data_IF_492077457014
#
_entry.id   IF_492077457014
#
_cell.length_a   1.000
_cell.length_b   1.000
_cell.length_c   1.000
_cell.angle_alpha   90.00
_cell.angle_beta   90.00
_cell.angle_gamma   90.00
#
_symmetry.space_group_name_H-M   'P 1'
#
loop_
_entity.id
_entity.type
_entity.pdbx_description
1 polymer ?
#
# COMPACT_ATOMS: atom_id res chain seq x y z
N UNK A 1 -30.88 -16.84 14.43
CA UNK A 1 -29.58 -15.88 14.14
C UNK A 1 -28.67 -16.71 12.85
N UNK A 2 -29.15 -15.89 11.83
CA UNK A 2 -28.74 -16.27 10.37
C UNK A 2 -27.02 -16.39 10.52
N UNK A 3 -26.49 -17.45 9.63
CA UNK A 3 -25.24 -17.77 9.22
C UNK A 3 -25.22 -17.02 7.81
N UNK A 4 -24.15 -15.76 7.46
CA UNK A 4 -24.37 -15.32 6.62
C UNK A 4 -23.12 -15.86 5.57
N UNK A 5 -22.58 -16.95 5.52
CA UNK A 5 -21.35 -17.24 4.83
C UNK A 5 -21.97 -18.20 3.95
N UNK A 6 -23.46 -18.37 3.64
CA UNK A 6 -23.80 -18.83 2.66
C UNK A 6 -24.96 -17.82 1.91
N UNK A 7 -24.57 -18.03 0.02
CA UNK A 7 -25.36 -16.18 -0.58
C UNK A 7 -26.59 -17.15 -0.32
N UNK A 8 -27.42 -17.41 0.87
CA UNK A 8 -28.94 -16.93 0.56
C UNK A 8 -29.40 -15.53 0.66
N UNK A 9 -29.08 -14.24 -0.26
CA UNK A 9 -30.21 -13.36 0.32
C UNK A 9 -31.02 -13.38 1.53
N UNK A 10 -30.70 -12.56 2.48
CA UNK A 10 -32.35 -12.41 3.16
C UNK A 10 -33.20 -11.41 2.72
N UNK A 11 -34.37 -11.98 2.27
CA UNK A 11 -35.65 -11.06 1.53
C UNK A 11 -36.36 -11.24 2.25
N UNK A 12 -37.64 -10.39 2.41
CA UNK A 12 -38.90 -9.99 2.80
C UNK A 12 -39.80 -10.01 1.90
N UNK A 13 -40.15 -11.63 1.66
CA UNK A 13 -41.33 -11.93 0.78
C UNK A 13 -42.44 -10.76 0.44
N UNK A 14 -42.74 -9.91 1.44
CA UNK A 14 -43.88 -9.35 1.78
C UNK A 14 -43.47 -7.94 2.51
N UNK A 15 -42.66 -7.01 1.57
CA UNK A 15 -41.84 -6.32 2.51
C UNK A 15 -42.86 -4.83 2.57
N UNK A 16 -43.70 -4.66 1.72
CA UNK A 16 -44.63 -3.71 1.64
C UNK A 16 -45.59 -4.53 0.43
N UNK A 17 -47.42 -3.66 0.30
CA UNK A 17 -47.83 -3.82 -0.39
C UNK A 17 -48.24 -2.52 -1.49
N UNK A 18 -48.27 -3.21 -2.64
CA UNK A 18 -48.09 -2.33 -3.74
C UNK A 18 -49.12 -1.13 -3.40
N UNK A 19 -50.34 -1.24 -3.29
CA UNK A 19 -51.55 -0.55 -2.81
C UNK A 19 -51.15 0.80 -1.42
N UNK A 20 -50.69 -0.04 -0.68
CA UNK A 20 -50.23 1.17 0.71
C UNK A 20 -48.60 2.00 -0.04
N UNK A 21 -47.54 1.77 -0.98
CA UNK A 21 -46.61 2.41 -1.27
C UNK A 21 -47.10 3.09 -2.22
N UNK A 22 -48.16 3.49 -2.94
CA UNK A 22 -49.05 4.12 -4.11
C UNK A 22 -49.81 4.96 -3.30
N UNK A 23 -50.01 4.85 -2.14
CA UNK A 23 -50.99 5.89 -1.35
C UNK A 23 -50.10 6.65 -0.08
N UNK A 24 -48.76 5.93 -0.07
CA UNK A 24 -48.03 6.75 1.21
C UNK A 24 -46.89 7.97 0.49
N UNK A 25 -47.29 8.58 -0.42
CA UNK A 25 -46.33 9.58 -0.74
C UNK A 25 -44.92 9.64 -1.12
N UNK A 26 -44.35 8.00 -0.81
CA UNK A 26 -43.09 8.13 -0.72
C UNK A 26 -43.08 7.56 -2.22
N UNK A 27 -43.52 7.03 -3.40
CA UNK A 27 -43.53 7.15 -4.87
C UNK A 27 -43.91 8.48 -5.40
N UNK A 28 -42.31 9.11 -5.71
CA UNK A 28 -42.33 10.41 -6.22
C UNK A 28 -41.75 10.46 -7.72
N UNK A 29 -42.27 10.40 -8.99
CA UNK A 29 -42.02 10.18 -10.04
C UNK A 29 -41.64 8.98 -10.47
N UNK A 30 -42.31 8.02 -9.83
CA UNK A 30 -42.13 6.65 -10.18
C UNK A 30 -41.18 6.11 -9.14
N UNK A 31 -40.83 6.67 -8.27
CA UNK A 31 -38.88 6.55 -7.56
C UNK A 31 -39.47 6.45 -6.28
N UNK A 32 -39.05 5.75 -5.92
CA UNK A 32 -38.74 5.07 -4.22
C UNK A 32 -37.49 5.13 -3.60
N UNK A 33 -37.14 5.15 -2.21
CA UNK A 33 -35.86 4.69 -1.80
C UNK A 33 -36.10 3.41 -0.58
N UNK A 34 -35.24 2.80 -0.56
CA UNK A 34 -35.61 1.84 0.33
C UNK A 34 -34.30 2.28 1.10
N UNK A 35 -34.50 2.33 2.98
CA UNK A 35 -32.95 2.60 3.32
C UNK A 35 -32.66 1.26 4.21
N UNK A 36 -31.71 0.33 4.28
CA UNK A 36 -31.50 -0.79 4.76
C UNK A 36 -30.33 -0.82 6.07
N UNK A 37 -30.56 -0.30 7.18
CA UNK A 37 -29.70 0.01 8.39
C UNK A 37 -29.40 -2.01 8.79
N UNK A 38 -28.21 -1.38 8.64
CA UNK A 38 -27.07 -2.98 8.99
C UNK A 38 -26.56 -2.58 9.80
N UNK A 39 -26.97 -3.80 11.47
CA UNK A 39 -26.47 -3.77 12.56
C UNK A 39 -25.48 -5.40 12.76
N UNK A 40 -24.09 -4.89 12.90
CA UNK A 40 -23.33 -6.35 13.08
C UNK A 40 -23.25 -6.87 14.68
N UNK A 41 -23.81 -7.57 15.41
CA UNK A 41 -23.49 -7.75 16.96
C UNK A 41 -21.96 -8.53 16.24
N UNK A 42 -21.11 -8.99 17.16
CA UNK A 42 -19.68 -9.28 17.48
C UNK A 42 -19.75 -10.11 18.69
N UNK A 43 -20.42 -11.51 18.38
CA UNK A 43 -21.07 -11.99 19.34
C UNK A 43 -19.11 -12.64 19.96
N UNK A 44 -19.08 -11.78 21.15
CA UNK A 44 -18.06 -11.36 22.11
C UNK A 44 -17.96 -13.26 22.76
N UNK A 45 -16.66 -13.62 22.95
CA UNK A 45 -16.57 -15.02 23.60
C UNK A 45 -17.16 -14.68 25.03
N UNK A 46 -17.97 -15.95 25.11
CA UNK A 46 -18.22 -16.06 26.60
C UNK A 46 -17.14 -15.84 28.28
N UNK A 47 -17.02 -14.74 28.65
CA UNK A 47 -16.10 -14.37 30.04
C UNK A 47 -16.06 -16.15 30.09
N UNK A 48 -14.87 -16.36 30.64
CA UNK A 48 -13.88 -17.36 30.95
C UNK A 48 -14.66 -17.77 31.90
N UNK A 49 -15.50 -18.92 32.66
CA UNK A 49 -15.71 -19.44 34.23
C UNK A 49 -14.44 -18.47 35.09
N UNK A 50 -15.05 -17.98 36.24
CA UNK A 50 -14.49 -17.24 37.35
C UNK A 50 -13.14 -18.24 37.35
N UNK A 51 -12.13 -17.84 36.83
CA UNK A 51 -10.60 -18.93 37.13
C UNK A 51 -9.97 -18.23 38.62
N UNK A 52 -10.26 -18.99 39.94
CA UNK A 52 -9.77 -18.50 41.59
C UNK A 52 -8.86 -18.04 41.60
N UNK A 53 -7.48 -18.28 40.34
CA UNK A 53 -6.13 -18.42 40.63
C UNK A 53 -5.78 -17.74 38.99
N UNK A 54 -4.88 -16.03 39.37
CA UNK A 54 -5.06 -15.45 38.28
C UNK A 54 -3.57 -15.88 38.02
N UNK A 55 -3.00 -16.00 36.73
CA UNK A 55 -1.70 -16.63 36.28
C UNK A 55 -1.00 -14.99 35.58
N UNK A 56 0.13 -14.80 36.13
CA UNK A 56 0.34 -13.50 35.37
C UNK A 56 0.79 -13.52 34.35
N UNK A 57 0.75 -12.35 33.06
CA UNK A 57 1.32 -12.52 31.91
C UNK A 57 2.95 -12.61 32.17
N UNK A 58 3.10 -13.17 30.64
CA UNK A 58 4.52 -14.09 30.27
C UNK A 58 5.30 -12.47 30.51
N UNK A 59 6.71 -12.85 30.91
CA UNK A 59 7.38 -11.85 31.37
C UNK A 59 9.08 -12.04 30.93
N UNK A 60 8.94 -13.14 30.11
CA UNK A 60 10.21 -13.64 29.54
C UNK A 60 10.73 -12.36 28.90
N UNK A 61 9.90 -11.85 27.93
CA UNK A 61 10.57 -10.52 26.70
C UNK A 61 11.30 -9.48 27.80
N UNK A 62 10.87 -9.45 29.00
CA UNK A 62 11.31 -8.41 29.86
C UNK A 62 12.95 -8.62 30.64
N UNK A 63 12.77 -10.16 30.98
CA UNK A 63 14.34 -10.42 31.94
C UNK A 63 15.16 -10.82 30.76
N UNK A 64 15.47 -10.79 28.89
CA UNK A 64 16.06 -10.68 28.00
C UNK A 64 16.22 -9.40 27.49
N UNK A 65 15.43 -8.63 27.43
CA UNK A 65 15.35 -7.08 27.56
C UNK A 65 16.07 -6.57 28.71
N UNK A 66 16.29 -6.85 30.07
CA UNK A 66 17.19 -6.60 31.25
C UNK A 66 18.47 -7.09 30.72
N UNK A 67 18.49 -8.30 29.95
CA UNK A 67 20.01 -8.68 30.08
C UNK A 67 20.52 -7.98 29.01
N UNK A 68 20.25 -7.73 27.53
CA UNK A 68 20.73 -6.64 26.82
C UNK A 68 21.00 -5.32 27.33
N UNK A 69 20.71 -4.63 28.22
CA UNK A 69 20.61 -3.55 28.88
C UNK A 69 21.73 -3.89 30.34
N UNK A 70 22.00 -4.47 30.77
CA UNK A 70 23.03 -4.96 31.94
C UNK A 70 24.19 -5.21 31.12
N UNK A 71 24.36 -5.91 30.28
CA UNK A 71 25.21 -6.75 29.40
C UNK A 71 26.03 -7.67 29.92
N UNK A 72 25.54 -8.15 30.90
CA UNK A 72 26.46 -9.45 31.45
C UNK A 72 26.23 -10.82 30.60
N UNK A 73 27.50 -10.79 30.83
CA UNK A 73 27.68 -11.99 29.73
C UNK A 73 27.81 -11.70 28.24
N UNK A 74 27.67 -10.85 27.73
CA UNK A 74 28.13 -10.22 26.25
C UNK A 74 29.41 -10.87 26.14
N UNK A 75 29.50 -11.37 24.96
CA UNK A 75 30.82 -12.21 24.21
C UNK A 75 30.38 -11.86 22.73
N UNK A 76 29.89 -10.94 22.13
CA UNK A 76 30.09 -10.08 20.82
C UNK A 76 29.65 -8.70 20.69
N UNK A 77 30.46 -7.50 20.05
CA UNK A 77 29.89 -6.31 19.89
C UNK A 77 30.18 -5.82 18.52
N UNK A 78 29.05 -5.09 18.47
CA UNK A 78 29.19 -4.58 17.05
C UNK A 78 28.65 -2.88 17.27
N UNK A 79 29.76 -2.40 16.11
CA UNK A 79 29.99 -1.01 15.71
C UNK A 79 29.37 -0.60 15.03
N UNK A 80 27.92 0.58 15.09
CA UNK A 80 26.95 0.77 14.28
C UNK A 80 27.47 2.37 14.13
N UNK A 81 27.48 2.98 13.06
CA UNK A 81 27.41 4.53 12.55
C UNK A 81 28.12 4.94 13.43
N UNK A 82 29.20 4.25 14.24
CA UNK A 82 30.05 5.12 15.39
C UNK A 82 29.42 4.55 16.72
N UNK A 83 28.44 3.95 17.05
CA UNK A 83 28.12 3.76 18.15
C UNK A 83 28.29 1.87 18.52
N UNK A 84 28.51 1.92 19.80
CA UNK A 84 29.15 0.09 19.87
C UNK A 84 27.64 -0.31 20.71
N UNK A 85 27.39 -1.47 20.66
CA UNK A 85 26.23 -2.39 21.00
C UNK A 85 27.16 -3.83 21.70
N UNK A 86 26.80 -4.14 22.62
CA UNK A 86 27.46 -5.68 23.34
C UNK A 86 26.06 -6.40 23.32
N UNK A 87 26.25 -7.75 22.95
CA UNK A 87 25.30 -8.46 22.68
C UNK A 87 25.58 -9.99 22.72
N UNK A 88 24.49 -11.42 22.88
CA UNK A 88 24.63 -12.21 23.05
C UNK A 88 24.54 -13.03 21.84
N UNK A 89 25.84 -14.03 21.42
CA UNK A 89 25.92 -14.82 20.28
C UNK A 89 24.43 -15.74 20.20
N UNK A 90 24.40 -16.68 21.26
CA UNK A 90 23.44 -17.48 21.30
C UNK A 90 22.09 -16.97 21.35
N UNK A 91 21.99 -16.06 21.98
CA UNK A 91 20.56 -14.94 21.51
C UNK A 91 20.08 -14.47 20.11
N UNK A 92 21.34 -14.32 19.61
CA UNK A 92 21.13 -13.92 18.06
C UNK A 92 21.07 -14.97 17.14
N UNK A 93 21.75 -15.75 17.42
CA UNK A 93 21.90 -17.01 16.48
C UNK A 93 20.73 -17.50 16.85
N UNK A 94 19.64 -17.65 18.18
CA UNK A 94 18.75 -18.55 17.98
C UNK A 94 17.57 -17.67 17.25
N UNK A 95 17.77 -16.50 17.19
CA UNK A 95 16.52 -15.29 16.37
C UNK A 95 16.79 -15.33 15.37
N UNK A 96 17.98 -15.19 14.56
CA UNK A 96 18.39 -15.11 13.04
C UNK A 96 19.18 -16.04 12.70
N UNK A 97 18.92 -16.75 11.64
CA UNK A 97 19.82 -17.79 10.61
C UNK A 97 20.82 -16.95 10.10
N UNK A 98 20.23 -15.91 10.12
CA UNK A 98 21.89 -14.59 9.32
C UNK A 98 22.95 -14.35 10.16
N UNK A 99 22.05 -14.28 11.24
CA UNK A 99 23.22 -14.05 12.52
C UNK A 99 23.45 -15.07 13.42
N UNK A 100 23.10 -16.21 13.09
CA UNK A 100 23.58 -17.56 13.17
C UNK A 100 24.91 -17.91 12.09
N UNK A 101 25.05 -17.64 11.24
CA UNK A 101 25.80 -17.73 9.71
C UNK A 101 27.04 -17.24 10.54
N UNK A 102 26.65 -16.02 10.49
CA UNK A 102 27.83 -14.78 10.76
C UNK A 102 28.41 -14.96 12.07
N UNK A 103 27.78 -15.30 13.03
CA UNK A 103 28.31 -15.50 14.05
C UNK A 103 29.46 -16.89 14.62
N UNK A 104 28.52 -18.25 14.04
CA UNK A 104 28.71 -19.44 14.37
C UNK A 104 29.50 -19.87 12.90
N UNK A 105 29.45 -19.38 11.90
CA UNK A 105 29.88 -19.75 10.42
C UNK A 105 31.44 -20.39 10.65
N UNK A 106 31.66 -21.28 9.48
CA UNK A 106 33.13 -22.06 9.63
C UNK A 106 34.60 -21.13 9.48
N UNK A 107 34.12 -19.76 9.51
CA UNK A 107 35.67 -19.00 9.24
C UNK A 107 35.52 -17.97 10.00
N UNK A 108 35.57 -18.14 11.59
CA UNK A 108 35.64 -17.65 12.96
C UNK A 108 36.70 -18.40 13.66
N UNK A 109 37.75 -18.57 13.56
CA UNK A 109 38.42 -19.00 14.71
C UNK A 109 39.01 -17.71 15.17
N UNK A 110 38.77 -16.68 16.26
CA UNK A 110 39.39 -16.58 17.15
C UNK A 110 38.38 -16.53 18.65
N UNK A 111 39.22 -16.58 19.72
CA UNK A 111 38.54 -16.57 21.29
C UNK A 111 38.67 -15.28 21.73
N UNK A 112 38.46 -14.30 21.10
CA UNK A 112 38.88 -12.79 21.86
C UNK A 112 37.13 -12.34 21.26
N UNK A 113 36.60 -11.27 22.14
CA UNK A 113 35.58 -10.61 21.97
C UNK A 113 35.52 -9.86 20.62
N UNK A 114 34.56 -10.31 19.94
CA UNK A 114 34.42 -10.36 18.32
C UNK A 114 33.99 -9.24 18.05
N UNK A 115 34.53 -8.44 17.43
CA UNK A 115 33.78 -6.71 17.11
C UNK A 115 33.41 -7.18 15.51
N UNK A 116 31.97 -7.17 15.32
CA UNK A 116 31.62 -6.92 13.92
C UNK A 116 31.17 -5.18 13.63
N UNK A 117 31.58 -4.72 12.47
CA UNK A 117 31.09 -3.71 11.72
C UNK A 117 29.80 -3.51 10.96
N UNK A 118 29.04 -2.95 11.48
CA UNK A 118 27.57 -3.04 10.36
C UNK A 118 27.38 -1.38 9.85
N UNK A 119 28.17 -0.79 8.31
CA UNK A 119 28.33 0.34 7.93
C UNK A 119 26.97 0.85 7.25
N UNK A 120 26.23 -0.14 7.05
CA UNK A 120 24.86 -0.12 6.04
C UNK A 120 23.81 0.01 7.01
N UNK A 121 23.53 0.98 8.36
CA UNK A 121 22.89 1.02 9.11
C UNK A 121 22.79 2.41 9.81
N UNK A 122 21.42 2.95 10.51
CA UNK A 122 21.24 3.89 11.58
C UNK A 122 21.94 3.16 12.82
N UNK A 123 22.07 3.94 13.85
CA UNK A 123 22.49 3.34 15.13
C UNK A 123 20.94 3.17 15.80
N UNK A 124 19.92 3.90 15.90
CA UNK A 124 18.49 3.90 16.05
C UNK A 124 17.75 3.07 15.02
N UNK A 125 18.15 2.12 13.80
CA UNK A 125 17.90 1.49 13.75
C UNK A 125 18.05 -0.12 13.76
N UNK A 126 19.56 -0.11 14.36
CA UNK A 126 19.63 -1.40 14.74
C UNK A 126 19.50 -1.33 16.67
N UNK A 127 19.24 -0.57 17.01
CA UNK A 127 18.94 -0.82 18.41
C UNK A 127 17.67 -1.14 18.34
N UNK A 128 16.44 -0.64 17.77
CA UNK A 128 14.98 -1.29 17.30
C UNK A 128 15.32 -2.82 17.26
N UNK A 129 16.11 -3.28 15.89
CA UNK A 129 16.34 -4.63 15.83
C UNK A 129 16.59 -5.33 16.65
N UNK A 130 18.25 -4.57 17.37
CA UNK A 130 18.29 -5.32 18.95
C UNK A 130 16.85 -5.76 20.02
N UNK A 131 16.55 -4.80 19.73
CA UNK A 131 15.51 -4.74 20.86
C UNK A 131 14.21 -5.68 20.84
N UNK A 132 14.16 -5.90 19.44
CA UNK A 132 13.23 -7.17 18.98
C UNK A 132 13.79 -8.02 18.95
N UNK A 133 14.96 -8.44 18.91
CA UNK A 133 15.68 -9.94 18.87
C UNK A 133 15.21 -10.59 19.91
N UNK A 134 15.71 -9.30 21.58
CA UNK A 134 15.57 -9.98 22.82
C UNK A 134 14.22 -9.82 23.22
N UNK A 135 13.23 -8.81 22.62
CA UNK A 135 11.89 -9.01 23.39
C UNK A 135 10.41 -9.23 22.44
N UNK A 136 11.13 -9.72 21.25
CA UNK A 136 10.53 -10.06 20.40
C UNK A 136 9.03 -8.57 20.19
N UNK A 137 9.31 -7.38 21.17
CA UNK A 137 8.36 -5.94 20.35
C UNK A 137 8.68 -4.75 19.95
N UNK A 138 8.35 -4.12 19.35
CA UNK A 138 8.87 -3.19 18.42
C UNK A 138 7.67 -2.23 19.55
N UNK A 139 8.63 -1.12 20.40
CA UNK A 139 8.67 -0.08 20.89
C UNK A 139 7.47 0.99 20.26
N UNK A 140 6.43 1.04 20.46
CA UNK A 140 5.63 1.83 19.20
C UNK A 140 5.62 3.30 20.00
N UNK A 141 6.39 3.68 21.16
CA UNK A 141 6.70 5.18 21.94
C UNK A 141 8.12 5.57 21.71
N UNK A 142 8.58 5.49 20.22
CA UNK A 142 9.94 6.18 20.29
C UNK A 142 10.00 8.22 20.28
N UNK A 143 8.87 8.12 20.19
CA UNK A 143 8.50 9.78 20.64
C UNK A 143 8.84 10.88 19.29
N UNK A 144 8.70 9.58 18.28
CA UNK A 144 9.05 10.40 16.78
C UNK A 144 7.79 11.02 15.95
N UNK A 145 7.99 11.96 15.32
CA UNK A 145 7.09 12.64 14.35
C UNK A 145 7.25 11.47 13.33
N UNK A 146 5.30 11.22 13.12
CA UNK A 146 5.10 10.45 12.15
C UNK A 146 6.08 10.11 11.00
N UNK A 147 6.18 11.21 10.57
CA UNK A 147 7.17 10.74 9.23
C UNK A 147 8.79 10.56 9.73
N UNK A 148 9.35 10.50 10.74
CA UNK A 148 10.21 9.99 11.21
C UNK A 148 10.29 8.32 11.81
N UNK A 149 8.86 8.33 12.14
CA UNK A 149 8.40 6.69 12.04
C UNK A 149 8.13 5.86 10.75
N UNK A 150 7.55 6.66 9.70
CA UNK A 150 7.52 6.30 8.32
C UNK A 150 9.17 5.52 7.93
N UNK A 151 9.99 6.41 7.85
CA UNK A 151 11.93 6.52 7.82
C UNK A 151 12.39 5.38 8.68
N UNK A 152 11.79 4.93 10.02
CA UNK A 152 12.60 4.21 10.40
C UNK A 152 11.55 2.78 10.08
N UNK A 153 10.70 2.51 10.50
CA UNK A 153 10.17 1.69 9.64
C UNK A 153 10.21 0.97 8.18
N UNK A 154 10.38 2.25 7.32
CA UNK A 154 11.24 1.56 6.06
C UNK A 154 12.68 1.17 6.01
N UNK A 155 13.34 1.76 6.90
CA UNK A 155 15.31 0.99 7.34
C UNK A 155 14.79 -0.54 7.91
N UNK A 156 13.78 -0.37 9.03
CA UNK A 156 14.15 -1.81 10.07
C UNK A 156 13.57 -3.08 9.38
N UNK A 157 12.20 -2.29 8.22
CA UNK A 157 12.16 -3.62 6.71
C UNK A 157 13.41 -3.80 6.37
N UNK A 158 14.24 -3.20 5.53
CA UNK A 158 15.37 -3.42 4.94
C UNK A 158 16.16 -4.55 5.64
N UNK A 159 16.23 -3.85 6.99
CA UNK A 159 17.07 -4.65 8.24
C UNK A 159 16.69 -6.35 8.60
N UNK A 160 15.33 -6.14 8.49
CA UNK A 160 14.51 -7.18 9.05
C UNK A 160 14.45 -8.25 8.04
N UNK A 161 14.73 -8.09 6.38
CA UNK A 161 14.78 -8.66 5.54
C UNK A 161 16.56 -9.33 5.40
N UNK A 162 17.74 -8.26 5.77
CA UNK A 162 18.69 -8.14 5.87
C UNK A 162 19.18 -9.54 6.65
N UNK A 163 18.53 -9.81 7.65
CA UNK A 163 18.60 -10.30 8.89
C UNK A 163 17.49 -11.91 9.46
N UNK A 164 16.81 -11.92 7.77
CA UNK A 164 15.90 -12.82 8.12
C UNK A 164 14.83 -12.88 9.57
N UNK A 165 14.46 -11.92 10.17
CA UNK A 165 13.13 -12.02 10.75
C UNK A 165 11.90 -11.73 10.27
N UNK A 166 11.45 -12.61 9.77
CA UNK A 166 10.00 -12.53 9.25
C UNK A 166 9.13 -11.67 10.09
N UNK A 167 9.09 -12.18 11.34
CA UNK A 167 7.90 -11.24 12.36
C UNK A 167 7.84 -9.67 11.85
N UNK A 168 9.00 -9.45 12.87
CA UNK A 168 9.46 -8.22 12.44
C UNK A 168 9.19 -7.50 11.05
N UNK A 169 9.72 -8.03 10.18
CA UNK A 169 8.76 -8.19 8.68
C UNK A 169 7.62 -7.29 8.29
N UNK A 170 6.94 -8.58 8.51
CA UNK A 170 4.83 -8.08 8.63
C UNK A 170 4.50 -7.35 9.44
N UNK A 171 5.20 -6.61 11.33
CA UNK A 171 4.82 -5.54 11.85
C UNK A 171 5.47 -4.57 10.86
N UNK A 172 6.75 -4.05 10.63
CA UNK A 172 7.19 -3.57 9.31
C UNK A 172 6.21 -3.04 8.61
N UNK A 173 5.77 -4.10 7.51
CA UNK A 173 4.64 -4.21 7.10
C UNK A 173 3.13 -3.49 7.22
N UNK A 174 2.70 -4.25 8.27
CA UNK A 174 1.82 -3.55 8.80
C UNK A 174 1.53 -2.00 9.47
N UNK A 175 3.14 -1.10 9.93
CA UNK A 175 2.65 0.01 10.00
C UNK A 175 3.14 0.73 9.13
N UNK A 176 4.28 0.40 7.87
CA UNK A 176 4.24 1.05 6.72
C UNK A 176 2.55 1.33 5.62
N UNK A 177 1.98 0.40 5.72
CA UNK A 177 0.74 0.50 5.30
C UNK A 177 -0.14 1.26 6.00
N UNK A 178 0.11 1.97 7.33
CA UNK A 178 -0.94 2.80 7.83
C UNK A 178 -0.49 4.06 7.64
N UNK A 179 0.64 3.60 6.99
CA UNK A 179 1.59 5.47 7.06
C UNK A 179 1.53 6.00 5.03
N UNK A 180 0.98 5.04 4.27
CA UNK A 180 0.72 5.62 2.71
C UNK A 180 0.18 6.78 2.66
N UNK A 181 1.14 7.75 2.28
CA UNK A 181 0.62 9.25 1.49
C UNK A 181 1.18 9.62 0.36
N UNK A 182 0.89 10.38 -0.16
CA UNK A 182 1.13 10.75 -1.55
C UNK A 182 2.48 10.79 -2.05
N UNK A 183 3.44 11.93 -0.67
CA UNK A 183 4.78 11.40 -1.43
C UNK A 183 5.73 10.15 -0.91
N UNK A 184 4.83 9.39 -0.28
CA UNK A 184 5.67 7.97 0.21
C UNK A 184 5.21 6.73 -0.56
N UNK A 185 4.01 7.05 -0.91
CA UNK A 185 3.38 5.85 -1.80
C UNK A 185 4.40 5.11 -2.91
N UNK A 186 5.24 5.91 -3.61
CA UNK A 186 6.10 5.56 -4.36
C UNK A 186 6.98 4.52 -3.90
N UNK A 187 8.01 5.53 -3.10
CA UNK A 187 8.90 4.75 -2.38
C UNK A 187 8.86 3.59 -1.34
N UNK A 188 7.69 3.76 -1.18
CA UNK A 188 7.14 2.48 0.05
C UNK A 188 6.85 1.13 -0.87
N UNK A 189 6.24 1.30 -2.34
CA UNK A 189 5.67 0.30 -3.40
C UNK A 189 7.19 -0.12 -4.04
N UNK A 190 8.00 0.52 -4.25
CA UNK A 190 9.35 0.28 -4.64
C UNK A 190 10.15 -0.69 -3.56
N UNK A 191 10.12 -0.23 -2.16
CA UNK A 191 10.48 -1.18 -1.27
C UNK A 191 9.99 -2.02 -0.68
N UNK A 192 8.60 -2.01 -1.60
CA UNK A 192 7.52 -3.78 -1.12
C UNK A 192 8.05 -4.65 -2.05
N UNK A 193 8.51 -3.98 -3.47
CA UNK A 193 9.02 -5.01 -4.47
C UNK A 193 10.14 -5.81 -4.43
N UNK A 194 10.95 -4.53 -3.54
CA UNK A 194 12.40 -5.47 -3.42
C UNK A 194 12.90 -6.11 -2.41
N UNK A 195 11.83 -6.03 -1.39
CA UNK A 195 11.87 -6.99 -0.01
C UNK A 195 10.65 -8.05 -0.30
N UNK A 196 10.20 -8.09 -1.60
CA UNK A 196 9.26 -8.86 -1.82
C UNK A 196 8.10 -9.12 -0.94
N UNK A 197 7.87 -8.02 -0.12
CA UNK A 197 6.36 -7.46 0.87
C UNK A 197 5.43 -7.06 0.28
N UNK A 198 4.71 -8.65 0.17
CA UNK A 198 3.31 -8.84 -1.07
C UNK A 198 2.33 -7.76 -0.15
N UNK A 199 1.83 -8.10 1.21
CA UNK A 199 0.99 -7.20 1.87
C UNK A 199 0.99 -5.70 1.78
N UNK A 200 1.80 -5.31 1.94
CA UNK A 200 2.23 -3.67 1.60
C UNK A 200 2.47 -3.72 0.15
N UNK A 201 2.76 -4.38 -1.15
CA UNK A 201 2.80 -4.14 -2.23
C UNK A 201 1.20 -3.96 -3.25
N UNK A 202 0.67 -4.47 -2.44
CA UNK A 202 -1.03 -4.64 -2.55
C UNK A 202 -1.84 -3.28 -1.94
N UNK A 203 -1.68 -2.81 -0.70
CA UNK A 203 -2.31 -1.75 -0.11
C UNK A 203 -1.57 -0.56 -1.07
N UNK A 204 -0.21 -0.50 -1.25
CA UNK A 204 0.00 0.71 -1.88
C UNK A 204 -0.20 0.64 -3.31
N UNK A 205 -0.76 -0.42 -4.11
CA UNK A 205 -1.36 -0.49 -5.40
C UNK A 205 -2.66 -0.23 -5.24
N UNK A 206 -3.53 -0.43 -4.02
CA UNK A 206 -4.84 -0.10 -3.41
C UNK A 206 -5.08 0.98 -3.65
N UNK A 207 -4.08 1.75 -3.23
CA UNK A 207 -4.17 3.17 -2.38
C UNK A 207 -3.95 4.33 -4.11
N UNK A 208 -2.98 3.56 -5.08
CA UNK A 208 -3.05 3.92 -5.89
C UNK A 208 -3.91 3.76 -7.95
N UNK A 209 -4.34 2.99 -7.27
CA UNK A 209 -5.60 2.79 -8.28
C UNK A 209 -7.02 3.61 -8.30
N UNK A 210 -6.90 4.67 -7.75
CA UNK A 210 -7.95 6.02 -8.29
C UNK A 210 -6.92 7.04 -8.88
N UNK A 211 -7.55 7.19 -10.03
CA UNK A 211 -6.87 8.43 -11.21
C UNK A 211 -6.17 9.76 -10.49
N UNK A 212 -6.75 10.33 -9.07
CA UNK A 212 -6.78 11.34 -8.58
C UNK A 212 -5.29 11.03 -7.29
N UNK A 213 -5.30 10.24 -6.89
CA UNK A 213 -3.83 9.53 -6.02
C UNK A 213 -3.03 9.69 -6.97
N UNK A 214 -2.91 8.81 -8.00
CA UNK A 214 -1.78 8.76 -8.78
C UNK A 214 -1.46 9.45 -9.82
N UNK A 215 -2.31 10.52 -9.71
CA UNK A 215 -1.87 11.87 -10.87
C UNK A 215 -0.52 13.00 -10.05
N UNK A 216 -1.29 13.20 -8.24
CA UNK A 216 0.08 13.50 -7.13
C UNK A 216 0.39 12.96 -6.93
N UNK A 217 1.16 11.35 -6.97
CA UNK A 217 2.08 10.28 -6.93
C UNK A 217 3.02 10.84 -7.66
N UNK A 218 2.16 10.97 -9.31
CA UNK A 218 3.60 11.15 -10.79
C UNK A 218 4.15 12.19 -10.54
N UNK A 219 3.77 13.30 -9.94
CA UNK A 219 4.52 14.38 -9.85
C UNK A 219 5.45 14.48 -8.80
N UNK A 220 6.00 13.30 -7.94
CA UNK A 220 6.50 13.15 -6.92
C UNK A 220 7.72 12.70 -7.49
N UNK A 221 9.64 13.06 -7.41
CA UNK A 221 10.28 12.51 -7.75
C UNK A 221 10.31 10.99 -7.10
N UNK A 222 9.66 10.53 -6.12
CA UNK A 222 9.39 8.72 -5.63
C UNK A 222 9.03 8.17 -7.08
N UNK A 223 8.68 8.71 -7.94
CA UNK A 223 7.72 7.85 -9.02
C UNK A 223 8.64 8.16 -9.86
N UNK A 224 9.48 9.15 -10.54
CA UNK A 224 10.50 8.55 -11.56
C UNK A 224 11.38 7.94 -11.34
N UNK A 225 11.82 7.20 -9.79
CA UNK A 225 12.52 6.49 -9.19
C UNK A 225 12.09 5.20 -9.16
N UNK A 226 10.44 5.15 -8.60
CA UNK A 226 9.86 3.48 -9.14
C UNK A 226 9.52 2.94 -10.52
N UNK A 227 9.64 4.31 -11.50
CA UNK A 227 9.69 4.04 -12.79
C UNK A 227 11.25 3.27 -13.64
N UNK A 228 12.22 3.64 -12.51
CA UNK A 228 13.80 3.42 -13.20
C UNK A 228 14.12 2.37 -11.96
N UNK A 229 13.65 2.00 -11.24
CA UNK A 229 13.85 1.09 -10.16
C UNK A 229 13.11 -0.14 -10.60
N UNK A 230 11.86 -0.44 -10.52
CA UNK A 230 11.03 -1.44 -10.73
C UNK A 230 10.26 -1.47 -12.15
N UNK A 231 10.26 -1.71 -13.43
CA UNK A 231 9.06 -1.41 -14.23
C UNK A 231 8.50 -2.57 -14.72
N UNK A 232 8.64 -3.43 -13.64
CA UNK A 232 7.91 -4.90 -13.58
C UNK A 232 6.59 -4.07 -12.94
N UNK A 233 6.82 -3.43 -11.73
CA UNK A 233 5.47 -2.85 -11.03
C UNK A 233 4.50 -1.89 -11.60
N UNK A 234 5.46 -0.92 -12.65
CA UNK A 234 4.61 0.21 -13.16
C UNK A 234 3.73 -0.63 -13.97
N UNK A 235 4.44 -1.26 -14.78
CA UNK A 235 3.16 -2.55 -15.77
C UNK A 235 2.64 -3.09 -14.97
N UNK A 236 1.95 -3.86 -13.93
CA UNK A 236 0.93 -4.37 -13.01
C UNK A 236 -0.11 -2.86 -12.19
N UNK A 237 0.83 -1.80 -12.12
CA UNK A 237 -0.01 -0.60 -11.26
C UNK A 237 -1.09 -0.31 -13.02
N UNK A 238 -0.41 -0.19 -14.53
CA UNK A 238 -1.48 0.43 -15.48
C UNK A 238 -2.60 -0.59 -15.67
N UNK A 239 -1.82 -1.97 -15.71
CA UNK A 239 -2.94 -3.29 -15.45
C UNK A 239 -4.15 -3.20 -14.59
N UNK A 240 -3.83 -2.79 -13.27
CA UNK A 240 -5.10 -2.58 -12.13
C UNK A 240 -6.10 -0.77 -12.35
N UNK A 241 -5.48 -0.03 -12.81
CA UNK A 241 -5.58 1.26 -13.49
C UNK A 241 -6.54 1.46 -14.52
N UNK A 242 -6.47 0.25 -15.19
CA UNK A 242 -7.32 -0.29 -16.95
C UNK A 242 -8.50 -1.36 -16.30
N UNK A 243 -8.38 -2.19 -15.08
CA UNK A 243 -9.58 -2.25 -14.82
C UNK A 243 -10.36 -1.74 -13.87
N UNK A 244 -9.64 -0.46 -12.94
CA UNK A 244 -10.77 0.48 -12.11
C UNK A 244 -11.47 1.36 -12.86
N UNK A 245 -11.22 1.50 -14.51
CA UNK A 245 -11.97 2.11 -15.13
C UNK A 245 -13.37 1.66 -15.28
N UNK A 246 -14.52 2.52 -14.85
CA UNK A 246 -16.11 1.74 -14.68
C UNK A 246 -16.19 1.36 -16.28
N UNK A 247 -17.20 0.05 -16.66
CA UNK A 247 -17.31 -0.58 -17.15
C UNK A 247 -18.25 -0.12 -18.00
N UNK A 248 -18.28 1.56 -18.69
CA UNK A 248 -19.26 1.78 -18.96
C UNK A 248 -18.91 2.27 -20.87
N UNK A 249 -18.02 1.93 -20.98
CA UNK A 249 -17.56 0.99 -22.41
C UNK A 249 -18.35 0.21 -22.83
N UNK A 250 -19.19 -1.28 -22.28
CA UNK A 250 -19.87 -2.31 -22.42
C UNK A 250 -21.10 -1.95 -22.98
N UNK A 251 -22.04 -0.63 -22.67
CA UNK A 251 -23.08 -0.46 -23.12
C UNK A 251 -23.27 0.50 -24.03
N UNK A 252 -21.94 1.19 -24.48
CA UNK A 252 -21.61 2.44 -25.80
C UNK A 252 -21.79 1.15 -27.16
N UNK A 253 -21.35 0.19 -26.82
CA UNK A 253 -21.48 -1.06 -27.85
C UNK A 253 -22.46 -0.94 -28.56
N UNK A 254 -23.39 -1.48 -27.91
CA UNK A 254 -24.64 -2.04 -27.64
C UNK A 254 -25.37 -0.67 -28.35
N UNK A 255 -25.24 0.48 -27.94
CA UNK A 255 -26.50 1.52 -28.19
C UNK A 255 -25.76 2.44 -29.68
N UNK A 256 -25.49 2.01 -30.66
CA UNK A 256 -24.75 3.13 -31.54
C UNK A 256 -24.23 4.51 -31.62
N UNK A 257 -23.29 5.22 -31.54
CA UNK A 257 -22.07 5.80 -31.01
C UNK A 257 -23.21 7.43 -31.73
N UNK A 258 -24.55 6.89 -32.13
CA UNK A 258 -25.04 8.52 -32.52
C UNK A 258 -26.10 9.09 -31.56
N UNK A 259 -26.03 8.21 -30.35
CA UNK A 259 -27.06 8.21 -29.37
C UNK A 259 -26.09 9.30 -28.50
N UNK A 260 -24.96 9.90 -28.30
CA UNK A 260 -24.31 9.99 -27.04
C UNK A 260 -23.44 11.36 -27.74
N UNK A 261 -23.93 11.80 -28.52
CA UNK A 261 -23.74 13.58 -28.72
C UNK A 261 -24.29 14.95 -28.21
N UNK A 262 -25.68 14.02 -27.84
CA UNK A 262 -26.73 15.06 -27.07
C UNK A 262 -26.22 15.46 -25.57
N UNK A 263 -26.20 14.12 -24.95
CA UNK A 263 -26.04 14.49 -23.50
C UNK A 263 -24.52 15.03 -22.53
N UNK A 264 -24.28 16.07 -22.33
CA UNK A 264 -23.63 17.11 -21.50
C UNK A 264 -22.58 16.93 -21.05
N UNK A 265 -22.35 15.23 -20.84
CA UNK A 265 -21.55 14.82 -20.09
C UNK A 265 -19.92 14.73 -21.00
N UNK A 266 -19.46 15.71 -21.76
CA UNK A 266 -18.45 15.75 -22.26
C UNK A 266 -16.40 16.09 -21.74
N UNK A 267 -16.74 16.12 -20.64
CA UNK A 267 -15.60 16.77 -19.88
C UNK A 267 -15.09 15.68 -19.02
N UNK A 268 -15.40 14.76 -19.06
CA UNK A 268 -14.98 13.45 -17.74
C UNK A 268 -14.01 12.12 -18.75
N UNK A 269 -14.88 11.62 -19.62
CA UNK A 269 -13.89 10.92 -20.24
C UNK A 269 -13.02 11.06 -21.50
N UNK A 270 -13.33 12.76 -21.68
CA UNK A 270 -11.89 13.13 -22.76
C UNK A 270 -10.88 13.12 -21.62
N UNK A 271 -11.03 14.09 -20.32
CA UNK A 271 -10.16 13.88 -19.38
C UNK A 271 -9.32 12.35 -18.69
N UNK A 272 -10.35 11.23 -19.06
CA UNK A 272 -9.63 9.95 -18.78
C UNK A 272 -8.91 9.37 -19.87
N UNK A 273 -9.27 9.40 -20.93
CA UNK A 273 -9.05 8.93 -21.95
C UNK A 273 -7.33 10.02 -22.48
N UNK A 274 -7.58 11.33 -22.16
CA UNK A 274 -6.15 12.15 -22.51
C UNK A 274 -5.36 12.29 -21.59
N UNK A 275 -5.32 11.48 -19.99
CA UNK A 275 -4.57 11.08 -18.62
C UNK A 275 -4.10 9.66 -18.81
N UNK A 276 -5.14 8.73 -19.68
CA UNK A 276 -4.11 7.73 -20.06
C UNK A 276 -3.39 7.81 -21.42
N UNK A 277 -3.28 8.72 -22.11
CA UNK A 277 -2.60 9.18 -23.45
C UNK A 277 -1.15 9.50 -22.89
N UNK A 278 -1.75 10.30 -22.26
CA UNK A 278 -0.09 11.33 -21.08
C UNK A 278 0.35 10.46 -20.64
N UNK A 279 -0.07 9.71 -19.69
CA UNK A 279 0.56 8.36 -19.29
C UNK A 279 1.26 7.81 -20.33
N UNK A 280 1.20 7.24 -21.06
CA UNK A 280 1.55 6.13 -22.05
C UNK A 280 2.24 7.00 -23.21
N UNK A 281 2.08 8.07 -22.95
CA UNK A 281 2.95 9.29 -23.47
C UNK A 281 4.15 9.29 -23.22
N UNK A 282 4.44 9.56 -21.10
CA UNK A 282 5.02 9.84 -20.84
C UNK A 282 5.98 8.57 -20.10
N UNK A 283 5.65 7.65 -20.33
CA UNK A 283 5.91 6.23 -20.37
C UNK A 283 6.87 5.78 -21.68
N UNK A 284 6.41 6.23 -22.75
CA UNK A 284 6.79 5.74 -24.30
C UNK A 284 7.99 6.85 -24.27
N UNK A 285 8.18 8.18 -23.39
CA UNK A 285 8.92 9.16 -23.61
C UNK A 285 9.96 8.84 -22.61
N UNK A 286 9.93 8.03 -21.75
CA UNK A 286 11.13 7.52 -20.28
C UNK A 286 11.73 6.59 -21.15
N UNK A 287 10.90 5.65 -22.01
CA UNK A 287 11.65 4.16 -22.79
C UNK A 287 12.42 4.92 -23.73
N UNK A 288 11.85 5.97 -24.82
CA UNK A 288 12.95 6.06 -25.57
C UNK A 288 14.21 7.08 -25.49
N UNK A 289 14.90 7.84 -24.49
CA UNK A 289 15.93 8.24 -23.84
C UNK A 289 16.46 9.04 -24.94
N UNK A 290 15.99 10.65 -24.31
CA UNK A 290 16.45 11.93 -25.05
C UNK A 290 15.28 11.92 -26.44
N UNK A 291 14.12 12.51 -26.25
CA UNK A 291 13.00 13.15 -27.24
C UNK A 291 12.95 14.47 -26.72
N UNK A 292 13.21 15.26 -27.07
CA UNK A 292 12.54 17.21 -27.37
C UNK A 292 11.18 16.87 -26.64
N UNK A 293 10.96 17.80 -25.76
CA UNK A 293 9.51 18.11 -25.24
C UNK A 293 8.87 19.02 -26.24
N UNK A 294 9.51 18.99 -27.34
CA UNK A 294 8.70 19.71 -28.78
C UNK A 294 7.55 18.35 -29.39
N UNK A 295 8.21 16.96 -29.30
CA UNK A 295 7.70 16.26 -30.09
C UNK A 295 6.08 15.58 -29.14
N UNK A 296 6.28 15.64 -28.27
CA UNK A 296 5.14 15.82 -26.95
C UNK A 296 4.07 16.44 -27.22
N UNK A 297 4.61 17.68 -27.87
CA UNK A 297 3.04 18.99 -27.88
C UNK A 297 2.34 18.95 -28.90
N UNK A 298 3.45 18.35 -30.25
CA UNK A 298 3.26 17.74 -31.80
C UNK A 298 1.69 16.84 -31.91
N UNK A 299 2.11 16.27 -30.99
CA UNK A 299 1.01 14.88 -30.72
C UNK A 299 0.17 14.84 -30.27
N UNK A 300 0.14 16.08 -28.96
CA UNK A 300 -1.21 16.28 -28.18
C UNK A 300 -2.25 17.46 -29.50
N UNK A 301 -1.21 18.71 -30.14
CA UNK A 301 -1.75 19.31 -31.03
C UNK A 301 -2.36 19.12 -32.31
N UNK A 302 -1.74 17.70 -33.02
CA UNK A 302 -2.40 17.28 -33.86
C UNK A 302 -3.71 16.77 -33.15
N UNK A 303 -3.88 15.99 -32.12
CA UNK A 303 -4.95 15.16 -31.97
C UNK A 303 -6.07 16.36 -31.48
N UNK A 304 -5.70 17.40 -30.94
CA UNK A 304 -6.76 18.59 -30.58
C UNK A 304 -7.17 19.43 -32.07
N UNK A 305 -6.23 19.32 -32.69
CA UNK A 305 -6.15 19.95 -34.53
C UNK A 305 -7.60 19.55 -35.23
N UNK A 306 -7.30 17.46 -35.20
CA UNK A 306 -8.18 17.32 -35.52
C UNK A 306 -9.46 16.61 -35.37
N UNK A 307 -9.96 16.84 -33.76
CA UNK A 307 -11.23 17.43 -33.54
C UNK A 307 -11.74 18.50 -33.75
N UNK A 308 -11.39 19.64 -34.02
CA UNK A 308 -11.94 20.36 -33.91
C UNK A 308 -12.23 20.84 -35.41
N UNK A 309 -11.55 20.64 -36.61
CA UNK A 309 -11.68 20.33 -38.30
C UNK A 309 -12.67 19.92 -38.36
N UNK A 310 -12.92 18.59 -37.17
CA UNK A 310 -14.16 17.38 -37.58
C UNK A 310 -15.68 18.04 -37.30
N UNK A 311 -15.55 19.24 -36.55
CA UNK A 311 -17.19 19.97 -36.17
C UNK A 311 -17.24 21.17 -37.10
N UNK A 312 -16.64 21.63 -37.96
CA UNK A 312 -16.78 22.25 -39.01
C UNK A 312 -17.77 22.31 -40.53
N UNK A 313 -18.32 21.09 -40.27
CA UNK A 313 -19.22 21.39 -41.47
C UNK A 313 -20.81 21.02 -41.25
N UNK A 314 -21.13 21.71 -40.80
CA UNK A 314 -22.94 22.34 -40.72
C UNK A 314 -23.43 22.35 -42.61
N UNK A 315 -24.19 21.78 -42.83
CA UNK A 315 -25.08 22.22 -43.93
C UNK A 315 -25.84 23.30 -43.88
N UNK A 316 -25.83 23.98 -45.46
CA UNK A 316 -26.15 25.19 -44.94
C UNK A 316 -28.02 25.06 -44.68
N UNK A 317 -28.55 26.33 -43.79
CA UNK A 317 -29.85 26.56 -43.46
C UNK A 317 -30.94 27.58 -44.47
N UNK A 318 -31.60 26.23 -44.85
CA UNK A 318 -32.79 26.95 -45.74
C UNK A 318 -33.81 27.75 -44.81
N UNK A 319 -33.67 28.94 -45.08
CA UNK A 319 -35.19 29.90 -44.96
C UNK A 319 -35.59 30.37 -45.74
N UNK A 320 -37.10 29.69 -46.16
CA UNK A 320 -38.21 30.40 -46.66
C UNK A 320 -38.44 29.76 -47.57
#
# INVERSE_FOLDING_TARGET
MQDFSYVAGVAFHDFISRAWLEESGHLVHDRFTVRCDVRTEERGAEPPAPTVVVVPPPDLHRHLGGLLEAKDGADVTFQVAGETFSAHRCVLAARSPVLKAELFGAMKESSDAVVIRVDDMEADVFRALLGFVYTDTLQDDLGVKQRKEAAMAQHLLVAADRYSLERLKLICEDKLCKHIDTGLAATILTLAEQHNCRGLKKACLQFLSCPSTLNDVMETDGFEHLARSCPSVLKELISNVSTCVPVDLGEARRRGWNGMLSSGRRTNYWYQALVVLVVLCVVLSLKRGNAPLSCICLVIASFVGTTINGAAKLPPTCKN
#
